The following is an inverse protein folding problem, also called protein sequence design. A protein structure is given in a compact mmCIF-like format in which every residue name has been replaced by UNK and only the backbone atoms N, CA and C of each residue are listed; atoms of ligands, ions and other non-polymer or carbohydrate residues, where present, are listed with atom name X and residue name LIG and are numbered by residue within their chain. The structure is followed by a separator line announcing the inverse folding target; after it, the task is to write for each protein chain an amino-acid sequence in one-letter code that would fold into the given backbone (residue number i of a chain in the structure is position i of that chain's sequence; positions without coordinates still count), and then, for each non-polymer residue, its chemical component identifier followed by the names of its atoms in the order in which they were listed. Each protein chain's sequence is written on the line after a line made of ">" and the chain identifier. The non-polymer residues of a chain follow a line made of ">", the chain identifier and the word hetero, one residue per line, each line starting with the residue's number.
data_IF_545005727101
#
_entry.id   IF_545005727101
#
_cell.length_a   1.000
_cell.length_b   1.000
_cell.length_c   1.000
_cell.angle_alpha   90.00
_cell.angle_beta   90.00
_cell.angle_gamma   90.00
#
_symmetry.space_group_name_H-M   'P 1'
#
loop_
_entity.id
_entity.type
_entity.pdbx_description
1 polymer ?
#
# COMPACT_ATOMS: atom_id res chain seq x y z
N UNK A 1 -1.62 -23.16 -28.86
CA UNK A 1 -1.53 -23.11 -27.21
C UNK A 1 -2.19 -21.84 -26.61
N UNK A 2 -3.73 -21.58 -26.06
CA UNK A 2 -4.63 -20.58 -25.67
C UNK A 2 -3.73 -19.66 -24.94
N UNK A 3 -3.98 -18.10 -25.65
CA UNK A 3 -3.26 -16.81 -24.78
C UNK A 3 -3.53 -16.89 -23.50
N UNK A 4 -2.79 -16.80 -22.43
CA UNK A 4 -2.71 -16.26 -21.13
C UNK A 4 -3.20 -15.34 -21.28
N UNK A 5 -4.57 -14.80 -20.79
CA UNK A 5 -5.02 -13.30 -20.73
C UNK A 5 -4.40 -12.56 -19.96
N UNK A 6 -4.23 -13.52 -18.51
CA UNK A 6 -3.49 -12.76 -17.25
C UNK A 6 -2.74 -13.77 -16.54
N UNK A 7 -1.15 -12.97 -16.18
CA UNK A 7 -0.49 -13.77 -15.63
C UNK A 7 -0.69 -14.07 -14.16
N UNK A 8 -1.49 -13.64 -13.59
CA UNK A 8 -2.08 -13.47 -12.29
C UNK A 8 -3.65 -13.43 -12.23
N UNK A 9 -4.64 -14.23 -12.62
CA UNK A 9 -5.96 -13.61 -12.65
C UNK A 9 -6.45 -13.06 -11.37
N UNK A 10 -6.33 -13.86 -10.19
CA UNK A 10 -6.30 -13.38 -8.92
C UNK A 10 -6.21 -12.31 -8.62
N UNK A 11 -5.17 -11.52 -9.01
CA UNK A 11 -5.04 -9.94 -8.95
C UNK A 11 -5.00 -9.09 -9.72
N UNK A 12 -5.31 -9.64 -10.69
CA UNK A 12 -5.45 -8.98 -12.07
C UNK A 12 -7.05 -8.55 -12.11
N UNK A 13 -8.11 -9.30 -11.57
CA UNK A 13 -9.48 -9.88 -11.57
C UNK A 13 -10.22 -9.47 -10.64
N UNK A 14 -8.74 -8.88 -9.66
CA UNK A 14 -9.95 -8.38 -8.06
C UNK A 14 -11.27 -7.39 -8.17
N UNK A 15 -11.96 -7.43 -7.41
CA UNK A 15 -13.44 -6.49 -7.15
C UNK A 15 -12.44 -5.01 -7.08
N UNK A 16 -12.66 -4.03 -7.57
CA UNK A 16 -12.74 -2.48 -6.93
C UNK A 16 -12.50 -2.35 -5.48
N UNK A 17 -13.42 -2.85 -4.91
CA UNK A 17 -13.01 -2.52 -3.63
C UNK A 17 -12.16 -3.52 -2.56
N UNK A 18 -12.38 -4.73 -3.25
CA UNK A 18 -10.88 -5.72 -2.70
C UNK A 18 -9.92 -5.40 -2.84
N UNK A 19 -9.67 -4.27 -4.47
CA UNK A 19 -8.34 -4.05 -4.38
C UNK A 19 -7.83 -2.54 -3.85
N UNK A 20 -9.09 -2.03 -3.80
CA UNK A 20 -8.88 -0.79 -2.68
C UNK A 20 -8.67 -1.22 -1.90
N UNK A 21 -8.92 -1.66 -0.85
CA UNK A 21 -9.14 -2.66 0.87
C UNK A 21 -7.34 -3.00 0.47
N UNK A 22 -7.14 -3.80 -0.05
CA UNK A 22 -5.59 -4.31 -0.28
C UNK A 22 -4.54 -3.17 -0.66
N UNK A 23 -4.55 -2.32 -1.49
CA UNK A 23 -3.82 -1.16 -1.41
C UNK A 23 -3.76 -0.55 -0.15
N UNK A 24 -4.68 -0.04 0.43
CA UNK A 24 -4.81 0.49 1.63
C UNK A 24 -4.18 0.22 2.74
N UNK A 25 -4.29 -1.27 3.10
CA UNK A 25 -3.58 -2.09 3.96
C UNK A 25 -2.28 -1.97 3.65
N UNK A 26 -1.65 -2.97 2.54
CA UNK A 26 -0.18 -2.42 1.90
C UNK A 26 0.23 -1.22 2.00
N UNK A 27 -0.44 -0.43 1.69
CA UNK A 27 0.10 1.49 2.28
C UNK A 27 0.42 1.88 3.11
N UNK A 28 -0.68 1.20 4.48
CA UNK A 28 -0.69 1.41 6.07
C UNK A 28 1.07 0.56 6.35
N UNK A 29 1.14 -0.62 5.95
CA UNK A 29 2.02 -1.47 6.27
C UNK A 29 3.12 -1.09 5.65
N UNK A 30 3.42 0.16 4.79
CA UNK A 30 4.77 0.10 4.13
C UNK A 30 4.94 1.71 5.09
N UNK A 31 3.95 2.45 5.09
CA UNK A 31 4.20 3.61 5.29
C UNK A 31 4.93 3.60 6.95
N UNK A 32 4.49 2.37 8.01
CA UNK A 32 4.57 2.31 9.02
C UNK A 32 6.20 1.64 9.00
N UNK A 33 6.60 0.76 8.20
CA UNK A 33 7.84 -0.15 8.02
C UNK A 33 8.92 0.79 7.68
N UNK A 34 8.84 2.01 7.09
CA UNK A 34 10.05 3.17 6.20
C UNK A 34 9.63 4.29 7.44
N UNK A 35 8.49 4.22 8.24
CA UNK A 35 8.64 5.44 9.13
C UNK A 35 9.38 4.61 10.41
N UNK A 36 9.81 3.77 10.53
CA UNK A 36 10.05 3.26 11.80
C UNK A 36 11.52 2.61 11.58
N UNK A 37 12.47 2.45 10.35
CA UNK A 37 13.39 2.23 9.94
C UNK A 37 13.83 3.29 9.06
N UNK A 38 13.49 3.77 8.67
CA UNK A 38 14.19 5.00 7.63
C UNK A 38 14.71 6.33 8.67
N UNK A 39 15.30 7.08 9.03
CA UNK A 39 15.23 8.35 9.42
C UNK A 39 15.12 9.17 8.66
N UNK A 40 15.23 9.18 7.32
CA UNK A 40 14.90 9.89 6.23
C UNK A 40 13.47 10.06 5.93
N UNK A 41 13.11 8.55 6.51
CA UNK A 41 11.40 9.03 5.88
C UNK A 41 10.70 9.41 7.16
N UNK A 42 11.24 9.06 8.30
CA UNK A 42 10.29 9.48 9.93
C UNK A 42 10.09 10.91 9.19
N UNK A 43 11.40 12.02 9.57
CA UNK A 43 11.79 13.25 9.63
C UNK A 43 11.19 13.68 7.91
N UNK A 44 10.97 12.94 7.03
CA UNK A 44 10.16 13.90 5.81
C UNK A 44 8.25 13.64 6.25
N UNK A 45 8.07 12.79 6.95
CA UNK A 45 6.95 12.27 7.74
C UNK A 45 6.41 13.55 8.83
N UNK A 46 6.96 13.47 9.97
CA UNK A 46 7.19 14.60 10.66
C UNK A 46 6.77 16.10 10.53
N UNK A 47 7.84 16.08 9.52
CA UNK A 47 7.82 17.53 8.52
C UNK A 47 6.85 18.32 8.31
N UNK A 48 5.46 16.58 7.49
CA UNK A 48 4.56 17.16 7.09
C UNK A 48 2.93 16.76 8.18
N UNK A 49 3.82 16.17 9.20
CA UNK A 49 2.78 16.64 10.77
C UNK A 49 2.07 15.00 9.82
N UNK A 50 2.29 14.03 9.70
CA UNK A 50 1.54 12.77 9.10
C UNK A 50 2.20 11.57 9.42
N UNK A 51 1.49 10.87 10.47
CA UNK A 51 1.49 9.72 10.95
C UNK A 51 1.36 8.08 10.03
N UNK A 52 1.31 7.06 10.18
CA UNK A 52 1.28 6.26 9.61
C UNK A 52 -0.02 5.61 10.69
N UNK A 53 -0.73 6.25 11.65
CA UNK A 53 -1.77 5.61 12.34
C UNK A 53 -3.06 7.48 11.72
N UNK A 54 -2.75 8.15 11.18
CA UNK A 54 -3.45 9.15 10.22
C UNK A 54 -4.20 8.75 9.13
N UNK A 55 -3.68 7.62 8.47
CA UNK A 55 -4.54 6.92 7.45
C UNK A 55 -5.21 6.21 7.62
N UNK A 56 -6.53 6.33 7.50
CA UNK A 56 -8.05 6.12 7.78
C UNK A 56 -8.40 4.82 6.48
N UNK A 57 -8.46 5.73 5.28
CA UNK A 57 -8.92 5.34 3.48
C UNK A 57 -8.25 5.27 2.68
#
# INVERSE_FOLDING_TARGET
>A
MEPVTYWNKEKETLSREKLEALQLQRFKERMQYVYDRSPMYQRKYDEAGATPEDIRS
#
